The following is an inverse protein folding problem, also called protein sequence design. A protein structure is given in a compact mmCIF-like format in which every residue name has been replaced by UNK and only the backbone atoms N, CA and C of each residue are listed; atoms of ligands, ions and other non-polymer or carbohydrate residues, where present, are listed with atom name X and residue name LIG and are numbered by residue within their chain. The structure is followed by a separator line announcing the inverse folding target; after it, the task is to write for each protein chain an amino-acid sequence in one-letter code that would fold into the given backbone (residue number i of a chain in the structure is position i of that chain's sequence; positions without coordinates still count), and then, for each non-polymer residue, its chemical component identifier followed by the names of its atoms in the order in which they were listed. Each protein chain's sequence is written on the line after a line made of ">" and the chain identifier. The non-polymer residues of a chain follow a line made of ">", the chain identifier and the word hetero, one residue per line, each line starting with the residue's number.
data_IF_130200297989
#
_entry.id   IF_130200297989
#
_cell.length_a   1.000
_cell.length_b   1.000
_cell.length_c   1.000
_cell.angle_alpha   90.00
_cell.angle_beta   90.00
_cell.angle_gamma   90.00
#
_symmetry.space_group_name_H-M   'P 1'
#
loop_
_entity.id
_entity.type
_entity.pdbx_description
1 polymer ?
#
# COMPACT_ATOMS: atom_id res chain seq x y z
N UNK A 1 -17.69 47.62 -17.52
CA UNK A 1 -18.22 46.03 -18.42
C UNK A 1 -17.78 45.08 -17.29
N UNK A 2 -18.48 44.72 -16.53
CA UNK A 2 -18.35 43.58 -14.80
C UNK A 2 -18.69 42.15 -15.67
N UNK A 3 -17.73 41.45 -15.87
CA UNK A 3 -17.24 39.95 -16.47
C UNK A 3 -17.97 38.88 -14.92
N UNK A 4 -18.96 38.74 -15.26
CA UNK A 4 -19.38 37.72 -13.92
C UNK A 4 -19.02 36.73 -14.37
N UNK A 5 -18.36 36.40 -13.10
CA UNK A 5 -17.84 34.68 -13.08
C UNK A 5 -19.09 33.44 -12.56
N UNK A 6 -19.14 32.69 -13.58
CA UNK A 6 -20.24 31.64 -13.67
C UNK A 6 -19.78 30.51 -12.63
N UNK A 7 -20.30 30.33 -11.77
CA UNK A 7 -19.67 29.45 -10.86
C UNK A 7 -21.15 28.26 -10.93
N UNK A 8 -20.00 27.21 -11.05
CA UNK A 8 -20.95 25.65 -11.72
C UNK A 8 -21.30 24.48 -10.33
N UNK A 9 -22.28 25.60 -9.94
CA UNK A 9 -22.93 24.57 -8.47
C UNK A 9 -23.10 22.83 -9.02
N UNK A 10 -21.96 21.95 -8.79
CA UNK A 10 -22.55 20.67 -8.84
C UNK A 10 -23.62 20.29 -7.78
N UNK A 11 -24.75 20.22 -8.60
CA UNK A 11 -25.98 19.64 -7.81
C UNK A 11 -26.49 18.16 -7.69
N UNK A 12 -26.28 17.44 -6.46
CA UNK A 12 -26.33 15.93 -6.34
C UNK A 12 -27.31 16.15 -5.51
N UNK A 13 -28.61 14.27 -5.47
CA UNK A 13 -29.59 14.24 -5.14
C UNK A 13 -29.06 12.44 -4.87
N UNK A 14 -29.49 11.94 -3.57
CA UNK A 14 -29.31 10.54 -3.01
C UNK A 14 -30.67 9.69 -3.21
N UNK A 15 -30.67 8.79 -3.55
CA UNK A 15 -31.83 8.04 -3.59
C UNK A 15 -31.79 6.46 -3.13
N UNK A 16 -32.58 6.11 -1.76
CA UNK A 16 -32.52 5.23 -1.51
C UNK A 16 -33.00 4.58 -2.39
N UNK A 17 -32.69 3.34 -2.48
CA UNK A 17 -32.94 2.23 -2.71
C UNK A 17 -33.84 1.18 -2.29
N UNK A 18 -34.43 0.71 -1.97
CA UNK A 18 -35.65 0.03 -1.19
C UNK A 18 -35.56 -1.49 -1.78
N UNK A 19 -34.76 -2.16 -2.42
CA UNK A 19 -34.81 -3.15 -2.42
C UNK A 19 -33.76 -4.81 -1.28
N UNK A 20 -34.99 -4.66 -0.62
CA UNK A 20 -34.74 -6.02 0.11
C UNK A 20 -34.31 -7.24 0.00
N UNK A 21 -33.37 -7.84 -0.93
CA UNK A 21 -33.39 -9.14 -1.32
C UNK A 21 -32.08 -9.59 -0.25
N UNK A 22 -32.46 -10.60 0.54
CA UNK A 22 -31.32 -11.27 1.18
C UNK A 22 -31.10 -12.89 0.64
N UNK A 23 -29.79 -13.01 -0.16
CA UNK A 23 -28.88 -13.53 0.30
C UNK A 23 -27.80 -13.61 -0.19
N UNK A 24 -27.13 -13.50 -0.13
CA UNK A 24 -25.04 -13.66 -0.10
C UNK A 24 -24.15 -13.07 -0.89
N UNK A 25 -24.87 -11.74 -1.21
CA UNK A 25 -23.42 -10.45 -1.53
C UNK A 25 -22.50 -9.99 -0.51
N UNK A 26 -22.62 -10.31 1.11
CA UNK A 26 -22.01 -9.75 2.11
C UNK A 26 -20.20 -10.21 1.60
N UNK A 27 -20.62 -11.45 1.45
CA UNK A 27 -19.02 -12.31 0.84
C UNK A 27 -18.68 -11.92 -0.35
N UNK A 28 -19.31 -11.47 -1.67
CA UNK A 28 -19.03 -11.10 -2.45
C UNK A 28 -18.59 -9.39 -2.28
N UNK A 29 -19.03 -8.94 -1.67
CA UNK A 29 -18.45 -7.55 -1.35
C UNK A 29 -17.30 -7.64 -0.33
N UNK A 30 -16.91 -8.58 0.54
CA UNK A 30 -15.65 -8.48 1.36
C UNK A 30 -14.69 -9.45 0.17
N UNK A 31 -14.79 -10.37 -0.61
CA UNK A 31 -14.08 -10.93 -1.84
C UNK A 31 -13.78 -9.78 -2.24
N UNK A 32 -14.27 -8.51 -2.63
CA UNK A 32 -13.95 -7.53 -3.69
C UNK A 32 -12.77 -7.23 -3.17
N UNK A 33 -11.72 -7.34 -3.81
CA UNK A 33 -9.83 -7.51 -3.51
C UNK A 33 -9.29 -6.22 -3.83
N UNK A 34 -10.60 -4.90 -3.58
CA UNK A 34 -10.94 -4.16 -3.77
C UNK A 34 -10.22 -2.87 -2.36
N UNK A 35 -10.40 -3.41 -0.87
CA UNK A 35 -9.96 -2.56 -0.22
C UNK A 35 -9.24 -1.89 -0.23
N UNK A 36 -7.83 -2.25 -1.09
CA UNK A 36 -6.53 -1.60 -0.91
C UNK A 36 -6.51 -1.15 -2.57
N UNK A 37 -7.09 -1.82 -3.61
CA UNK A 37 -7.54 -1.11 -4.78
C UNK A 37 -7.97 0.15 -4.79
N UNK A 38 -9.12 0.30 -3.97
CA UNK A 38 -10.08 1.63 -3.73
C UNK A 38 -9.50 2.69 -2.87
N UNK A 39 -8.29 2.17 -2.34
CA UNK A 39 -7.93 3.55 -1.31
C UNK A 39 -6.26 4.12 -2.18
N UNK A 40 -6.36 4.77 -2.75
CA UNK A 40 -5.66 6.15 -3.30
C UNK A 40 -4.08 5.51 -3.72
N UNK A 41 -4.20 4.16 -3.81
CA UNK A 41 -2.67 3.26 -4.56
C UNK A 41 -2.57 3.45 -5.91
N UNK A 42 -4.19 3.88 -6.85
CA UNK A 42 -4.03 3.59 -8.31
C UNK A 42 -3.90 4.48 -8.94
N UNK A 43 -3.58 5.96 -8.42
CA UNK A 43 -3.70 7.50 -8.57
C UNK A 43 -1.72 7.53 -8.82
N UNK A 44 -1.14 7.01 -8.77
CA UNK A 44 0.37 7.38 -8.48
C UNK A 44 1.18 6.28 -9.78
N UNK A 45 0.66 5.74 -10.71
CA UNK A 45 1.43 5.08 -11.95
C UNK A 45 1.42 6.21 -12.56
N UNK A 46 2.71 6.26 -12.66
CA UNK A 46 3.54 7.26 -13.64
C UNK A 46 3.77 8.57 -14.16
N UNK A 47 4.31 9.44 -13.20
CA UNK A 47 5.48 10.01 -13.43
C UNK A 47 7.15 9.66 -12.55
N UNK A 48 8.08 8.94 -13.31
CA UNK A 48 9.08 8.78 -12.80
C UNK A 48 9.43 9.99 -12.47
N UNK A 49 9.13 10.55 -11.07
CA UNK A 49 9.00 11.66 -9.90
C UNK A 49 10.39 11.14 -9.32
N UNK A 50 11.79 11.60 -9.56
CA UNK A 50 13.15 11.76 -8.49
C UNK A 50 12.35 12.15 -6.84
N UNK A 51 11.46 13.21 -6.60
CA UNK A 51 11.00 13.25 -5.51
C UNK A 51 10.34 12.25 -4.95
N UNK A 52 9.76 11.68 -5.63
CA UNK A 52 8.93 10.34 -5.19
C UNK A 52 9.94 9.05 -4.75
N UNK A 53 11.22 8.79 -5.41
CA UNK A 53 12.43 8.00 -5.17
C UNK A 53 12.59 8.28 -4.05
N UNK A 54 13.29 9.51 -3.96
CA UNK A 54 13.57 10.49 -2.47
C UNK A 54 12.86 10.06 -1.67
N UNK A 55 11.92 10.41 -1.98
CA UNK A 55 10.80 10.05 -0.51
C UNK A 55 11.29 8.37 -0.06
N UNK A 56 10.99 7.41 -1.11
CA UNK A 56 10.55 6.00 -0.69
C UNK A 56 12.26 5.84 0.22
N UNK A 57 13.47 6.38 -0.47
CA UNK A 57 14.78 5.91 -0.02
C UNK A 57 14.45 6.61 1.36
N UNK A 58 14.13 8.09 1.65
CA UNK A 58 13.88 8.50 3.02
C UNK A 58 13.44 7.49 4.06
N UNK A 59 12.18 7.30 4.06
CA UNK A 59 11.15 6.38 4.58
C UNK A 59 11.79 4.99 4.80
N UNK A 60 12.48 4.43 3.66
CA UNK A 60 13.19 3.41 4.15
C UNK A 60 14.34 3.25 4.77
N UNK A 61 15.04 4.32 5.20
CA UNK A 61 16.41 4.71 5.63
C UNK A 61 15.69 4.72 7.43
N UNK A 62 14.78 5.86 7.34
CA UNK A 62 14.31 5.99 9.10
C UNK A 62 13.31 5.08 9.61
N UNK A 63 12.67 4.40 8.66
CA UNK A 63 11.78 3.85 9.71
C UNK A 63 11.64 2.47 9.53
N UNK A 64 12.90 1.89 8.85
CA UNK A 64 13.09 0.40 8.91
C UNK A 64 14.77 0.10 9.43
N UNK A 65 14.49 -1.43 9.93
CA UNK A 65 15.90 -2.03 10.77
C UNK A 65 16.54 -2.68 9.38
N UNK A 66 17.68 -2.59 9.68
CA UNK A 66 18.15 -3.78 8.71
C UNK A 66 17.80 -5.09 8.46
N UNK A 67 17.07 -5.58 9.46
CA UNK A 67 16.54 -7.09 9.94
C UNK A 67 15.19 -7.03 9.02
N UNK A 68 14.31 -5.34 8.69
CA UNK A 68 13.13 -5.60 8.54
C UNK A 68 13.18 -5.74 6.81
N UNK A 69 14.47 -4.96 6.42
CA UNK A 69 14.91 -4.63 4.53
C UNK A 69 15.01 -5.98 4.50
N UNK A 70 15.80 -6.85 5.20
CA UNK A 70 16.32 -8.02 4.84
C UNK A 70 15.19 -8.84 5.00
N UNK A 71 13.52 -9.08 5.50
CA UNK A 71 12.78 -9.34 5.52
C UNK A 71 12.01 -8.95 3.91
N UNK A 72 12.13 -8.04 3.71
CA UNK A 72 11.45 -7.49 2.10
C UNK A 72 12.55 -8.57 1.32
N UNK A 73 13.27 -8.11 1.43
CA UNK A 73 14.38 -8.70 0.13
C UNK A 73 14.22 -10.25 0.23
N UNK A 74 14.13 -10.66 1.02
CA UNK A 74 13.81 -12.13 1.32
C UNK A 74 12.30 -12.65 0.68
N UNK A 75 11.22 -11.89 0.82
CA UNK A 75 10.08 -12.10 0.46
C UNK A 75 9.77 -11.95 -1.17
N UNK A 76 10.77 -10.61 -1.60
CA UNK A 76 10.83 -10.70 -3.41
C UNK A 76 12.02 -11.78 -4.16
N UNK A 77 12.67 -12.32 -2.76
CA UNK A 77 13.90 -13.45 -3.30
C UNK A 77 14.73 -12.63 -4.05
N UNK A 78 15.29 -11.32 -3.47
CA UNK A 78 16.49 -10.55 -4.06
C UNK A 78 17.78 -11.00 -3.08
N UNK A 79 18.60 -11.56 -3.79
CA UNK A 79 19.69 -12.02 -3.51
C UNK A 79 20.65 -10.66 -2.95
N UNK A 80 21.07 -10.65 -1.58
CA UNK A 80 21.77 -9.88 -0.81
C UNK A 80 23.13 -10.25 0.06
N UNK A 81 24.02 -10.90 -0.76
CA UNK A 81 25.57 -11.26 -0.24
C UNK A 81 26.02 -9.92 0.43
N UNK A 82 26.35 -9.43 1.74
CA UNK A 82 27.23 -8.71 2.38
C UNK A 82 27.01 -6.87 1.73
N UNK A 83 25.55 -6.79 1.19
CA UNK A 83 25.25 -5.30 0.97
C UNK A 83 25.37 -4.36 2.58
N UNK A 84 25.55 -3.20 2.77
CA UNK A 84 24.95 -2.03 3.53
C UNK A 84 23.40 -1.94 3.62
N UNK A 85 23.43 -1.11 4.51
CA UNK A 85 22.09 -0.79 4.74
C UNK A 85 21.52 0.38 3.34
N UNK A 86 22.02 1.27 2.75
CA UNK A 86 21.33 2.14 1.81
C UNK A 86 21.15 1.26 0.58
N UNK A 87 22.55 -0.11 0.35
CA UNK A 87 22.40 -0.53 -0.87
C UNK A 87 21.45 -1.41 -1.07
N UNK A 88 20.69 -2.18 0.00
CA UNK A 88 19.46 -3.27 0.57
C UNK A 88 18.77 -2.35 -0.17
N UNK A 89 18.11 -1.26 0.48
CA UNK A 89 17.18 -0.10 -0.16
C UNK A 89 17.58 0.43 -1.77
N UNK A 90 18.02 0.60 -2.14
CA UNK A 90 18.41 1.08 -3.64
C UNK A 90 17.75 -0.10 -4.04
N UNK A 91 18.50 -1.74 -3.62
CA UNK A 91 17.50 -2.73 -4.35
C UNK A 91 16.18 -2.93 -4.24
N UNK A 92 15.74 -2.84 -2.97
CA UNK A 92 14.27 -2.98 -3.02
C UNK A 92 13.90 -1.96 -3.84
N UNK A 93 13.97 -0.24 -3.88
CA UNK A 93 13.70 0.32 -4.62
C UNK A 93 13.54 0.45 -5.99
N UNK A 94 14.75 -0.04 -6.46
CA UNK A 94 14.39 -0.43 -8.10
C UNK A 94 13.36 -1.79 -7.91
N UNK A 95 13.76 -2.99 -7.63
CA UNK A 95 12.77 -4.12 -7.82
C UNK A 95 11.04 -2.92 -7.74
N UNK A 96 10.63 -2.51 -6.43
CA UNK A 96 9.45 -1.93 -6.46
C UNK A 96 8.94 -0.93 -7.38
N UNK A 97 9.86 0.22 -8.04
CA UNK A 97 9.49 1.21 -9.17
C UNK A 97 9.62 0.02 -10.48
N UNK A 98 9.95 -1.13 -10.87
CA UNK A 98 9.66 -1.78 -11.69
C UNK A 98 7.98 -2.12 -11.74
N UNK A 99 7.61 -1.57 -12.99
CA UNK A 99 6.14 -2.05 -13.43
C UNK A 99 5.71 -3.45 -13.35
N UNK A 100 6.90 -4.15 -13.48
CA UNK A 100 6.51 -5.70 -14.17
C UNK A 100 6.46 -6.72 -12.26
N UNK A 101 7.11 -5.74 -11.53
CA UNK A 101 6.58 -6.16 -10.06
C UNK A 101 5.42 -5.70 -9.21
N UNK A 102 4.78 -4.83 -10.16
CA UNK A 102 3.86 -3.83 -9.13
C UNK A 102 2.87 -5.01 -8.70
N UNK A 103 2.52 -6.03 -9.25
CA UNK A 103 1.40 -7.07 -8.50
C UNK A 103 2.22 -7.38 -6.65
N UNK A 104 3.38 -7.93 -7.23
CA UNK A 104 3.96 -8.08 -5.83
C UNK A 104 4.54 -7.37 -4.74
N UNK A 105 4.92 -6.05 -5.12
CA UNK A 105 5.49 -4.95 -4.74
C UNK A 105 3.32 -4.70 -3.67
N UNK A 106 2.41 -4.44 -4.47
CA UNK A 106 1.35 -4.56 -3.87
C UNK A 106 1.08 -5.59 -2.73
N UNK A 107 1.25 -7.08 -3.27
CA UNK A 107 0.75 -8.10 -2.37
C UNK A 107 1.97 -7.88 -1.02
N UNK A 108 3.12 -7.40 -0.87
CA UNK A 108 3.74 -7.37 0.34
C UNK A 108 3.31 -6.46 0.60
N UNK A 109 3.22 -4.90 0.71
CA UNK A 109 2.24 -3.82 1.19
C UNK A 109 1.27 -4.48 2.24
N UNK A 110 0.39 -4.99 1.10
CA UNK A 110 -1.22 -6.02 1.81
C UNK A 110 -0.75 -6.72 3.23
N UNK A 111 -0.10 -8.03 2.92
CA UNK A 111 0.47 -8.93 3.95
C UNK A 111 1.21 -8.02 4.93
N UNK A 112 2.15 -6.92 4.92
CA UNK A 112 3.04 -6.14 5.95
C UNK A 112 1.40 -5.21 6.57
N UNK A 113 0.62 -4.70 6.32
CA UNK A 113 -0.61 -3.90 6.43
C UNK A 113 -1.40 -5.05 7.59
N UNK A 114 -1.76 -6.10 6.93
CA UNK A 114 -2.07 -7.31 7.75
C UNK A 114 -1.67 -7.82 9.36
N UNK A 115 -0.35 -7.79 8.76
CA UNK A 115 1.08 -7.77 10.30
C UNK A 115 0.40 -6.99 11.03
N UNK A 116 1.24 -5.66 10.93
CA UNK A 116 0.82 -4.68 11.64
C UNK A 116 -0.50 -4.32 12.53
N UNK A 117 -1.48 -4.53 11.85
CA UNK A 117 -3.27 -5.06 12.56
C UNK A 117 -2.68 -5.97 13.60
N UNK A 118 -2.83 -6.85 13.13
CA UNK A 118 -2.73 -8.17 13.88
C UNK A 118 -1.72 -8.04 15.35
N UNK A 119 -0.56 -6.91 14.82
CA UNK A 119 0.50 -6.67 16.12
C UNK A 119 -0.28 -5.49 17.09
N UNK A 120 -1.06 -4.56 16.56
CA UNK A 120 -2.08 -3.79 17.48
C UNK A 120 -3.03 -3.97 18.22
N UNK A 121 -3.32 -5.52 17.63
CA UNK A 121 -4.73 -5.89 18.57
C UNK A 121 -4.12 -6.70 19.99
N UNK A 122 -4.69 -6.34 20.63
CA UNK A 122 -4.39 -6.95 22.19
C UNK A 122 -4.59 -8.45 22.61
N UNK A 123 -5.18 -9.49 21.48
CA UNK A 123 -5.46 -10.70 21.84
C UNK A 123 -4.49 -11.61 20.11
N UNK A 124 -4.46 -11.20 19.13
CA UNK A 124 -4.14 -11.60 18.03
C UNK A 124 -2.63 -10.80 18.13
N UNK A 125 -2.00 -10.48 19.00
CA UNK A 125 -0.62 -9.69 18.99
C UNK A 125 0.42 -10.74 19.38
N UNK A 126 -0.18 -11.63 20.70
CA UNK A 126 0.64 -12.58 21.62
C UNK A 126 0.93 -13.37 20.36
N UNK A 127 0.37 -13.92 19.39
CA UNK A 127 0.56 -14.68 18.37
C UNK A 127 1.44 -14.17 17.42
N UNK A 128 1.80 -13.54 16.94
CA UNK A 128 2.41 -12.52 15.69
C UNK A 128 3.70 -12.85 16.60
N UNK A 129 4.46 -13.54 15.78
CA UNK A 129 5.72 -13.96 15.94
C UNK A 129 6.82 -13.01 14.94
N UNK A 130 6.80 -11.27 15.19
CA UNK A 130 7.29 -10.82 13.52
C UNK A 130 7.94 -10.23 14.52
N UNK A 131 9.61 -10.62 14.34
CA UNK A 131 10.76 -10.19 15.39
C UNK A 131 11.49 -8.88 15.38
N UNK A 132 10.52 -8.19 15.93
CA UNK A 132 11.08 -6.49 16.20
C UNK A 132 12.26 -6.64 16.80
N UNK A 133 13.75 -6.04 16.43
CA UNK A 133 14.87 -6.02 17.00
C UNK A 133 15.46 -4.96 16.33
#
# INVERSE_FOLDING_TARGET
>A
MIECVEENNLNYEIKENNNISNNNDVDSILNNENFFQNCEFQEQFQFFDEDNLMAQHVDYFENYTLKMLNHICNYYKISKTRLKKEQIIELIIQFENNPDNSVLVYERKRMWHYINELKNDSYFSKFVIFFNS
#
